data_IF_789331764467
#
_entry.id   IF_789331764467
#
_cell.length_a   1.000
_cell.length_b   1.000
_cell.length_c   1.000
_cell.angle_alpha   90.00
_cell.angle_beta   90.00
_cell.angle_gamma   90.00
#
_symmetry.space_group_name_H-M   'P 1'
#
loop_
_entity.id
_entity.type
_entity.pdbx_description
1 polymer ?
#
# COMPACT_ATOMS: atom_id res chain seq x y z
N UNK A 1 5.05 34.25 13.74
CA UNK A 1 5.14 33.28 13.38
C UNK A 1 6.41 32.60 14.84
N UNK A 2 5.43 31.66 15.51
CA UNK A 2 6.24 31.17 17.18
C UNK A 2 7.46 30.11 16.27
N UNK A 3 8.62 30.52 16.18
CA UNK A 3 9.65 29.73 15.64
C UNK A 3 9.63 28.16 17.01
N UNK A 4 8.91 27.21 16.18
CA UNK A 4 8.96 26.06 17.17
C UNK A 4 10.69 25.18 16.74
N UNK A 5 11.10 24.76 17.86
CA UNK A 5 12.57 24.32 17.76
C UNK A 5 12.01 23.08 17.12
N UNK A 6 12.92 23.05 16.20
CA UNK A 6 13.06 22.12 15.10
C UNK A 6 14.16 20.67 15.62
N UNK A 7 13.55 19.58 15.21
CA UNK A 7 14.03 18.47 15.60
C UNK A 7 15.79 18.80 15.88
N UNK A 8 16.64 18.13 16.71
CA UNK A 8 17.97 18.48 17.18
C UNK A 8 18.61 17.82 15.99
N UNK A 9 19.71 18.41 15.32
CA UNK A 9 20.79 18.19 14.20
C UNK A 9 21.02 16.67 14.22
N UNK A 10 21.38 16.45 15.33
CA UNK A 10 22.33 14.89 15.48
C UNK A 10 20.84 13.88 15.49
N UNK A 11 19.93 14.21 14.70
CA UNK A 11 18.72 13.44 14.75
C UNK A 11 18.19 12.36 15.87
N UNK A 12 18.74 12.70 16.49
CA UNK A 12 18.21 12.36 18.21
C UNK A 12 17.88 13.16 19.17
N UNK A 13 16.99 12.69 19.89
CA UNK A 13 15.98 13.89 21.18
C UNK A 13 17.90 13.98 21.90
N UNK A 14 17.56 15.28 22.12
CA UNK A 14 18.71 15.95 23.36
C UNK A 14 18.18 15.21 24.68
N UNK A 15 19.46 14.45 25.58
CA UNK A 15 19.15 13.84 26.54
C UNK A 15 19.20 14.75 27.55
N UNK A 16 18.29 14.75 28.53
CA UNK A 16 18.46 15.39 30.03
C UNK A 16 19.30 14.91 30.94
N UNK A 17 19.95 15.94 31.59
CA UNK A 17 20.85 15.18 33.38
C UNK A 17 20.53 14.73 33.64
N UNK A 18 20.77 13.15 34.23
CA UNK A 18 20.65 12.35 34.65
C UNK A 18 19.43 11.25 34.01
N UNK A 19 19.39 11.19 32.74
CA UNK A 19 19.02 10.16 31.89
C UNK A 19 20.18 9.79 31.31
N UNK A 20 20.49 8.13 33.01
CA UNK A 20 21.57 7.47 32.28
C UNK A 20 21.97 6.61 30.38
N UNK A 21 23.46 6.84 30.52
CA UNK A 21 23.38 5.98 29.34
C UNK A 21 22.94 4.54 28.96
N UNK A 22 22.43 3.99 27.95
CA UNK A 22 21.53 3.13 27.47
C UNK A 22 23.04 1.65 27.24
N UNK A 23 23.80 1.14 27.93
CA UNK A 23 24.43 0.47 28.10
C UNK A 23 24.32 -0.64 26.88
N UNK A 24 25.58 -1.53 26.27
CA UNK A 24 25.09 -2.60 25.35
C UNK A 24 24.58 -3.73 25.89
N UNK A 25 23.60 -4.58 26.43
CA UNK A 25 23.41 -5.35 27.13
C UNK A 25 24.32 -6.69 26.11
N UNK A 26 24.44 -7.18 27.19
CA UNK A 26 25.09 -8.57 26.65
C UNK A 26 24.24 -9.52 26.80
N UNK A 27 23.82 -10.33 25.65
CA UNK A 27 23.28 -11.19 25.35
C UNK A 27 24.15 -12.81 25.85
N UNK A 28 22.90 -13.60 26.40
CA UNK A 28 23.84 -14.81 25.99
C UNK A 28 23.21 -15.75 24.98
N UNK A 29 24.53 -16.29 24.06
CA UNK A 29 24.72 -17.04 22.96
C UNK A 29 23.79 -18.49 22.86
N UNK A 30 22.68 -18.58 22.18
CA UNK A 30 22.02 -19.78 21.87
C UNK A 30 22.37 -20.71 21.21
N UNK A 31 22.37 -21.98 21.52
CA UNK A 31 22.67 -22.85 20.65
C UNK A 31 22.11 -23.08 19.14
N UNK A 32 23.23 -23.88 18.47
CA UNK A 32 22.49 -23.70 17.28
C UNK A 32 21.80 -25.29 17.38
N UNK A 33 20.37 -24.85 16.27
CA UNK A 33 19.60 -25.26 15.82
C UNK A 33 19.15 -26.10 14.89
N UNK A 34 19.37 -27.39 14.25
CA UNK A 34 19.30 -28.11 12.60
C UNK A 34 18.25 -27.43 12.04
N UNK A 35 18.10 -26.58 11.01
CA UNK A 35 16.97 -26.18 10.34
C UNK A 35 16.06 -27.16 9.81
N UNK A 36 16.55 -28.72 9.72
CA UNK A 36 15.04 -29.58 9.66
C UNK A 36 14.80 -30.22 10.05
N UNK A 37 15.67 -31.03 11.34
CA UNK A 37 14.68 -31.62 12.44
C UNK A 37 15.01 -31.29 14.05
N UNK A 38 15.57 -29.95 13.95
CA UNK A 38 15.65 -28.74 15.26
C UNK A 38 16.28 -29.50 16.22
N UNK A 39 17.15 -30.56 15.84
CA UNK A 39 18.09 -30.94 17.05
C UNK A 39 19.11 -30.34 17.38
N UNK A 40 20.01 -30.44 18.43
CA UNK A 40 21.59 -29.49 18.66
C UNK A 40 22.69 -30.34 18.24
N UNK A 41 23.71 -29.49 17.59
CA UNK A 41 24.92 -30.03 17.45
C UNK A 41 25.68 -30.23 15.84
N UNK A 42 24.15 -30.41 14.65
CA UNK A 42 24.42 -29.96 13.66
C UNK A 42 23.74 -29.25 12.86
N UNK A 43 24.24 -28.89 11.79
CA UNK A 43 23.54 -27.54 10.83
C UNK A 43 22.48 -28.57 9.40
N UNK A 44 21.45 -27.95 9.29
CA UNK A 44 20.71 -28.48 8.01
C UNK A 44 21.58 -29.37 7.26
N UNK A 45 22.69 -28.61 6.30
CA UNK A 45 23.63 -29.14 5.57
C UNK A 45 24.12 -30.38 5.27
N UNK A 46 24.17 -30.98 6.98
CA UNK A 46 24.87 -32.30 7.87
C UNK A 46 23.71 -33.11 8.37
N UNK A 47 22.40 -32.44 7.70
CA UNK A 47 20.94 -33.37 8.73
C UNK A 47 21.21 -34.83 8.25
N UNK A 48 21.28 -35.81 8.88
CA UNK A 48 20.81 -36.86 8.62
C UNK A 48 19.60 -37.37 8.59
N UNK A 49 18.74 -36.77 9.00
CA UNK A 49 17.17 -37.02 9.25
C UNK A 49 16.17 -36.69 7.55
N UNK A 50 15.66 -37.16 7.75
CA UNK A 50 14.68 -37.02 6.10
C UNK A 50 14.33 -35.28 6.09
N UNK A 51 13.73 -34.86 5.33
CA UNK A 51 13.72 -33.52 5.23
C UNK A 51 12.05 -33.11 5.51
N UNK A 52 11.90 -32.37 6.78
CA UNK A 52 10.67 -32.05 7.26
C UNK A 52 9.96 -31.03 7.19
N UNK A 53 8.74 -31.13 6.38
CA UNK A 53 8.13 -29.91 5.76
C UNK A 53 7.88 -28.61 7.23
N UNK A 54 7.84 -27.59 7.09
CA UNK A 54 8.03 -26.81 8.04
C UNK A 54 6.69 -26.14 8.04
N UNK A 55 6.01 -25.81 9.40
CA UNK A 55 4.59 -25.29 9.67
C UNK A 55 4.72 -24.12 8.78
N UNK A 56 3.29 -23.54 8.12
CA UNK A 56 3.29 -22.03 7.67
C UNK A 56 3.72 -21.58 8.81
N UNK A 57 4.25 -20.36 9.19
CA UNK A 57 4.43 -19.39 10.15
C UNK A 57 3.33 -18.63 9.96
N UNK A 58 2.77 -18.16 11.13
CA UNK A 58 1.35 -16.94 10.99
C UNK A 58 2.53 -15.90 10.67
N UNK A 59 1.72 -15.02 9.59
CA UNK A 59 2.13 -14.05 9.50
C UNK A 59 2.49 -13.17 10.48
N UNK A 60 3.89 -12.80 10.99
CA UNK A 60 3.70 -11.84 12.17
C UNK A 60 3.52 -10.55 12.31
N UNK A 61 2.93 -10.39 12.92
CA UNK A 61 2.50 -8.65 12.82
C UNK A 61 1.94 -8.07 14.36
N UNK A 62 2.02 -7.17 15.18
CA UNK A 62 1.15 -6.46 16.16
C UNK A 62 -0.32 -6.76 15.85
N UNK A 63 -0.73 -6.98 17.03
CA UNK A 63 -2.19 -7.73 16.54
C UNK A 63 -3.03 -6.07 17.01
N UNK A 64 -3.74 -5.85 16.26
CA UNK A 64 -5.00 -4.69 15.95
C UNK A 64 -5.12 -4.59 17.39
N UNK A 65 -5.11 -2.87 17.31
CA UNK A 65 -5.31 -2.43 18.36
C UNK A 65 -7.18 -2.49 18.99
N UNK A 66 -6.74 -2.57 20.17
CA UNK A 66 -8.97 -2.62 20.64
C UNK A 66 -9.30 -1.60 21.30
N UNK A 67 -8.68 -0.46 20.66
CA UNK A 67 -9.09 1.24 21.24
C UNK A 67 -10.35 1.36 20.48
N UNK A 68 -11.67 1.94 20.66
CA UNK A 68 -12.15 2.47 19.75
C UNK A 68 -12.13 3.64 18.81
N UNK A 69 -11.09 4.46 19.19
CA UNK A 69 -10.88 5.29 18.19
C UNK A 69 -10.41 4.70 16.78
N UNK A 70 -9.27 3.39 17.10
CA UNK A 70 -8.47 2.39 16.26
C UNK A 70 -9.81 1.54 14.94
N UNK A 71 -11.13 1.14 15.88
CA UNK A 71 -12.11 0.55 15.24
C UNK A 71 -12.97 1.35 14.16
N UNK A 72 -13.38 2.63 14.80
CA UNK A 72 -13.97 3.27 14.00
C UNK A 72 -13.26 3.91 12.91
N UNK A 73 -11.88 3.77 13.23
CA UNK A 73 -11.23 4.30 11.72
C UNK A 73 -10.65 3.77 10.84
N UNK A 74 -10.49 2.14 11.51
CA UNK A 74 -10.62 0.77 10.27
C UNK A 74 -12.00 0.53 9.65
N UNK A 75 -12.84 1.03 10.38
CA UNK A 75 -14.48 0.63 9.79
C UNK A 75 -14.76 2.27 8.52
N UNK A 76 -14.50 3.13 9.08
CA UNK A 76 -14.16 3.92 8.13
C UNK A 76 -13.42 4.02 6.72
N UNK A 77 -12.10 3.76 7.57
CA UNK A 77 -11.73 2.88 5.87
C UNK A 77 -11.82 2.10 5.02
N UNK A 78 -12.84 0.66 5.54
CA UNK A 78 -13.27 -0.40 4.92
C UNK A 78 -14.73 0.50 4.06
N UNK A 79 -15.73 1.19 4.74
CA UNK A 79 -16.30 2.17 3.92
C UNK A 79 -16.02 2.30 2.85
N UNK A 80 -14.92 3.21 2.58
CA UNK A 80 -14.48 3.94 1.66
C UNK A 80 -13.73 3.00 0.57
N UNK A 81 -13.43 1.96 1.41
CA UNK A 81 -12.43 0.83 0.28
C UNK A 81 -14.02 0.37 -0.48
N UNK A 82 -15.19 -0.06 0.16
CA UNK A 82 -16.25 -0.59 -0.76
C UNK A 82 -16.98 0.40 -1.82
N UNK A 83 -17.05 1.56 -1.06
CA UNK A 83 -17.28 2.48 -2.32
C UNK A 83 -16.76 2.65 -3.16
N UNK A 84 -15.71 3.06 -3.12
CA UNK A 84 -14.69 3.28 -4.32
C UNK A 84 -14.37 1.87 -5.28
N UNK A 85 -14.69 0.33 -4.68
CA UNK A 85 -14.78 -0.71 -5.03
C UNK A 85 -16.05 -0.89 -5.79
N UNK A 86 -16.97 -0.46 -5.33
CA UNK A 86 -18.59 -0.47 -5.81
C UNK A 86 -18.76 0.42 -7.33
N UNK A 87 -18.20 1.88 -7.40
CA UNK A 87 -18.11 2.33 -8.26
C UNK A 87 -16.95 2.17 -9.16
N UNK A 88 -16.00 1.17 -8.66
CA UNK A 88 -15.01 0.91 -9.73
C UNK A 88 -15.68 -0.30 -10.73
N UNK A 89 -16.38 -0.85 -10.01
CA UNK A 89 -17.43 -1.77 -10.84
C UNK A 89 -18.05 -1.33 -11.51
N UNK A 90 -19.22 -0.58 -11.26
CA UNK A 90 -20.09 0.13 -12.06
C UNK A 90 -19.34 0.89 -13.17
N UNK A 91 -18.08 1.46 -13.32
CA UNK A 91 -17.27 2.00 -14.57
C UNK A 91 -16.91 0.93 -15.56
N UNK A 92 -16.56 -0.57 -14.99
CA UNK A 92 -15.83 -1.37 -15.61
C UNK A 92 -17.36 -2.18 -16.52
N UNK A 93 -18.47 -1.97 -15.73
CA UNK A 93 -19.45 -2.35 -16.19
C UNK A 93 -20.26 -1.75 -17.59
N UNK A 94 -19.65 -0.48 -17.89
CA UNK A 94 -20.31 0.31 -18.81
C UNK A 94 -19.66 0.61 -20.21
N UNK A 95 -18.33 -0.53 -20.13
CA UNK A 95 -17.06 -0.24 -21.34
C UNK A 95 -17.08 -1.61 -22.24
N UNK A 96 -18.48 -2.05 -22.25
CA UNK A 96 -18.54 -3.44 -22.68
C UNK A 96 -19.89 -3.39 -23.77
N UNK A 97 -19.87 -2.34 -24.34
CA UNK A 97 -21.08 -1.74 -25.11
C UNK A 97 -19.82 -1.09 -26.55
N UNK A 98 -19.52 -1.62 -27.22
CA UNK A 98 -19.37 -1.23 -28.24
C UNK A 98 -20.59 -0.89 -29.71
N UNK A 99 -20.64 0.32 -30.02
CA UNK A 99 -21.49 0.78 -30.61
C UNK A 99 -20.94 0.31 -32.16
N UNK A 100 -22.02 -0.60 -32.67
CA UNK A 100 -21.92 -1.36 -34.04
C UNK A 100 -22.11 -0.39 -35.05
N UNK A 101 -21.26 1.02 -35.79
CA UNK A 101 -21.46 1.57 -36.14
C UNK A 101 -22.79 1.22 -37.52
N UNK A 102 -23.69 1.87 -38.10
CA UNK A 102 -24.31 1.66 -38.97
C UNK A 102 -24.06 2.14 -39.90
N UNK A 103 -23.10 1.82 -41.22
CA UNK A 103 -23.17 2.48 -42.69
C UNK A 103 -23.74 3.35 -43.42
N UNK A 104 -23.40 4.48 -43.21
CA UNK A 104 -23.84 5.70 -43.54
C UNK A 104 -24.17 5.71 -45.76
N UNK A 105 -25.50 5.64 -44.99
CA UNK A 105 -26.24 5.84 -46.51
C UNK A 105 -25.83 7.72 -47.15
N UNK A 106 -25.71 7.49 -48.45
CA UNK A 106 -24.97 8.92 -49.12
C UNK A 106 -25.46 9.65 -48.99
N UNK A 107 -25.11 11.28 -48.01
CA UNK A 107 -25.39 12.43 -48.12
C UNK A 107 -25.00 13.08 -49.69
N UNK A 108 -25.73 13.25 -49.87
CA UNK A 108 -25.87 13.84 -52.08
C UNK A 108 -25.46 15.38 -52.00
N UNK A 109 -24.09 15.96 -51.94
CA UNK A 109 -24.22 17.02 -51.89
C UNK A 109 -24.83 18.49 -52.87
N UNK A 110 -25.19 19.27 -52.44
CA UNK A 110 -25.89 20.44 -53.31
C UNK A 110 -25.15 21.79 -52.65
N UNK A 111 -23.78 22.53 -53.38
CA UNK A 111 -23.88 23.29 -52.70
C UNK A 111 -23.96 24.36 -53.57
N UNK A 112 -24.52 26.02 -53.23
CA UNK A 112 -23.96 27.18 -53.96
C UNK A 112 -23.78 28.02 -52.09
N UNK A 113 -22.79 29.08 -51.54
CA UNK A 113 -22.12 29.45 -52.74
C UNK A 113 -22.23 30.98 -52.36
N UNK A 114 -20.98 31.80 -51.54
CA UNK A 114 -21.20 33.38 -51.66
C UNK A 114 -21.90 33.96 -50.86
N UNK A 115 -21.48 34.79 -49.84
CA UNK A 115 -20.61 35.60 -50.23
C UNK A 115 -20.73 36.83 -48.68
N UNK A 116 -19.56 37.42 -48.63
CA UNK A 116 -19.06 38.73 -47.63
C UNK A 116 -19.29 38.86 -46.34
N UNK A 117 -19.03 39.39 -44.79
CA UNK A 117 -17.52 40.14 -44.80
C UNK A 117 -17.60 40.71 -43.40
N UNK A 118 -16.32 40.68 -42.41
CA UNK A 118 -16.57 40.85 -40.96
C UNK A 118 -16.40 42.75 -40.75
N UNK A 119 -16.76 42.67 -39.78
CA UNK A 119 -16.83 43.60 -38.25
C UNK A 119 -17.90 44.13 -37.68
N UNK A 120 -17.61 44.83 -36.15
CA UNK A 120 -16.95 44.70 -35.33
C UNK A 120 -17.27 44.61 -33.90
N UNK A 121 -16.39 44.94 -33.15
CA UNK A 121 -16.68 44.43 -31.56
C UNK A 121 -16.21 46.34 -31.07
N UNK A 122 -16.69 46.79 -30.11
CA UNK A 122 -17.07 47.95 -29.02
C UNK A 122 -15.89 47.46 -27.98
#
# INVERSE_FOLDING_TARGET
>A
MRKMPGRPSAKKRKKEAGEGEKGKVKRQKKPNKCGNCGELGHYKRTCKNKTVQKPEKAKGGRPPSSSTWAKEEKEKKQKRKATKEAYEKQIGTSRSATPLHPTSTAFTLSGEGSTTAPRGIP
#
